data_IF_646505843254
#
_entry.id   IF_646505843254
#
_cell.length_a   1.000
_cell.length_b   1.000
_cell.length_c   1.000
_cell.angle_alpha   90.00
_cell.angle_beta   90.00
_cell.angle_gamma   90.00
#
_symmetry.space_group_name_H-M   'P 1'
#
loop_
_entity.id
_entity.type
_entity.pdbx_description
1 polymer ?
#
# COMPACT_ATOMS: atom_id res chain seq x y z
N UNK A 1 41.21 -29.03 -23.87
CA UNK A 1 41.66 -28.17 -22.75
C UNK A 1 41.08 -26.97 -22.57
N UNK A 2 39.84 -27.75 -22.06
CA UNK A 2 38.57 -26.64 -21.70
C UNK A 2 38.57 -25.86 -20.71
N UNK A 3 38.65 -24.33 -20.68
CA UNK A 3 38.30 -23.72 -19.53
C UNK A 3 37.23 -23.78 -19.01
N UNK A 4 36.67 -23.99 -17.77
CA UNK A 4 36.21 -23.73 -16.99
C UNK A 4 36.28 -22.45 -16.34
N UNK A 5 35.08 -21.67 -16.24
CA UNK A 5 35.04 -20.16 -15.62
C UNK A 5 34.29 -20.46 -14.75
N UNK A 6 34.89 -20.59 -13.51
CA UNK A 6 34.15 -20.63 -12.24
C UNK A 6 34.06 -18.97 -11.98
N UNK A 7 32.41 -18.72 -12.41
CA UNK A 7 32.00 -17.71 -11.95
C UNK A 7 31.36 -17.42 -10.28
N UNK A 8 32.49 -17.27 -9.31
CA UNK A 8 31.92 -17.23 -8.36
C UNK A 8 31.21 -16.22 -7.50
N UNK A 9 29.93 -16.09 -8.24
CA UNK A 9 28.92 -15.10 -7.84
C UNK A 9 28.59 -15.35 -6.27
N UNK A 10 29.44 -14.38 -5.46
CA UNK A 10 29.12 -14.16 -4.04
C UNK A 10 27.46 -13.72 -4.14
N UNK A 11 26.68 -14.62 -3.51
CA UNK A 11 25.38 -14.43 -2.78
C UNK A 11 25.72 -13.60 -2.41
N UNK A 12 26.06 -12.28 -2.27
CA UNK A 12 25.43 -11.34 -0.80
C UNK A 12 24.28 -11.44 -0.19
N UNK A 13 24.03 -12.58 0.76
CA UNK A 13 23.05 -12.63 1.94
C UNK A 13 22.91 -11.36 2.26
N UNK A 14 21.64 -10.65 2.18
CA UNK A 14 21.40 -9.19 2.41
C UNK A 14 20.60 -9.21 3.76
N UNK A 15 20.66 -11.20 4.44
CA UNK A 15 20.71 -11.08 5.70
C UNK A 15 21.25 -11.72 6.96
N UNK A 16 22.52 -11.09 6.63
CA UNK A 16 23.53 -12.09 7.66
C UNK A 16 24.11 -11.13 8.54
N UNK A 17 23.39 -10.01 8.89
CA UNK A 17 24.11 -9.23 9.76
C UNK A 17 23.12 -7.94 10.85
N UNK A 18 22.50 -7.03 10.16
CA UNK A 18 21.54 -6.14 11.01
C UNK A 18 19.97 -6.29 10.92
N UNK A 19 19.03 -7.15 10.74
CA UNK A 19 17.97 -7.84 11.22
C UNK A 19 17.69 -8.92 11.92
N UNK A 20 17.23 -8.87 12.63
CA UNK A 20 16.51 -9.91 13.39
C UNK A 20 15.17 -9.95 13.66
N UNK A 21 14.37 -11.35 13.57
CA UNK A 21 13.17 -11.62 14.54
C UNK A 21 13.19 -11.03 15.69
N UNK A 22 12.24 -9.96 15.97
CA UNK A 22 12.11 -9.36 16.99
C UNK A 22 10.78 -10.12 18.06
N UNK A 23 9.63 -10.04 17.11
CA UNK A 23 8.37 -11.00 17.74
C UNK A 23 7.62 -11.04 16.35
N UNK A 24 6.70 -12.01 16.79
CA UNK A 24 5.37 -12.39 15.06
C UNK A 24 4.04 -12.45 16.53
N UNK A 25 3.64 -11.15 15.73
CA UNK A 25 1.90 -10.92 16.15
C UNK A 25 0.96 -11.45 15.08
N UNK A 26 0.08 -12.40 15.50
CA UNK A 26 -1.06 -13.03 14.83
C UNK A 26 -1.98 -11.83 15.04
N UNK A 27 -2.51 -11.24 13.19
CA UNK A 27 -3.37 -10.35 13.08
C UNK A 27 -4.39 -10.68 11.86
N UNK A 28 -5.49 -9.97 11.65
CA UNK A 28 -6.35 -9.62 10.69
C UNK A 28 -5.79 -9.05 9.74
N UNK A 29 -6.26 -9.65 8.21
CA UNK A 29 -5.06 -9.03 6.96
C UNK A 29 -4.22 -9.54 6.71
N UNK A 30 -3.95 -9.55 5.21
CA UNK A 30 -3.44 -9.93 4.33
C UNK A 30 -2.85 -9.14 3.16
N UNK A 31 -3.34 -7.99 3.00
CA UNK A 31 -2.13 -7.27 2.07
C UNK A 31 -1.56 -6.22 2.66
N UNK A 32 -1.45 -5.27 3.66
CA UNK A 32 -0.65 -3.99 3.32
C UNK A 32 -0.53 -3.95 5.16
N UNK A 33 0.39 -3.44 5.17
CA UNK A 33 1.16 -2.73 6.97
C UNK A 33 1.57 -1.86 7.11
N UNK A 34 1.06 -0.56 7.69
CA UNK A 34 1.93 0.26 8.43
C UNK A 34 1.65 0.68 9.57
N UNK A 35 2.87 1.54 10.54
CA UNK A 35 2.51 2.39 11.11
C UNK A 35 2.89 3.52 11.77
N UNK A 36 2.44 4.10 12.93
CA UNK A 36 3.13 5.46 13.18
C UNK A 36 3.46 5.49 14.52
N UNK A 37 4.07 4.19 14.72
CA UNK A 37 5.19 3.99 16.30
C UNK A 37 4.51 3.77 17.55
N UNK A 38 3.19 3.81 16.84
CA UNK A 38 2.07 4.19 18.63
C UNK A 38 1.60 2.45 17.83
N UNK A 39 0.94 2.63 17.00
CA UNK A 39 -0.22 1.76 16.64
C UNK A 39 0.49 0.64 15.40
N UNK A 40 0.25 -0.43 15.03
CA UNK A 40 -0.24 -1.04 13.54
C UNK A 40 -1.38 -0.39 12.98
N UNK A 41 -1.38 -0.60 11.96
CA UNK A 41 -2.41 -0.57 10.51
C UNK A 41 -2.38 -1.62 9.78
N UNK A 42 -3.46 -2.45 9.78
CA UNK A 42 -3.66 -3.44 8.59
C UNK A 42 -4.32 -3.52 7.47
N UNK A 43 -4.52 -4.15 6.49
CA UNK A 43 -5.58 -3.74 5.42
C UNK A 43 -5.65 -5.53 5.37
N UNK A 44 -7.02 -5.84 5.14
CA UNK A 44 -7.39 -7.06 4.28
C UNK A 44 -7.99 -6.82 3.01
N UNK A 45 -8.78 -7.73 2.13
CA UNK A 45 -8.93 -7.22 0.88
C UNK A 45 -10.48 -6.50 0.83
N UNK A 46 -10.93 -6.17 2.22
CA UNK A 46 -12.12 -5.80 2.16
C UNK A 46 -12.73 -4.86 3.83
N UNK A 47 -11.35 -5.03 4.58
CA UNK A 47 -11.21 -3.98 6.06
C UNK A 47 -10.17 -3.81 6.38
N UNK A 48 -10.20 -2.74 7.40
CA UNK A 48 -9.23 -2.08 8.20
C UNK A 48 -9.24 -2.63 9.57
N UNK A 49 -7.90 -2.64 10.03
CA UNK A 49 -7.64 -3.05 11.29
C UNK A 49 -6.69 -2.31 11.49
N UNK A 50 -6.86 -1.70 13.74
CA UNK A 50 -5.87 -1.24 13.77
C UNK A 50 -5.49 -2.13 15.32
N UNK A 51 -4.05 -2.23 15.52
CA UNK A 51 -3.55 -3.07 16.75
C UNK A 51 -3.03 -2.39 17.27
N UNK A 52 -2.71 -2.20 18.89
CA UNK A 52 -1.86 -1.68 19.47
C UNK A 52 -0.31 -2.41 19.16
N UNK A 53 0.89 -1.61 20.13
CA UNK A 53 1.83 -2.62 20.04
C UNK A 53 2.20 -4.03 20.23
N UNK A 54 1.70 -4.05 21.21
CA UNK A 54 1.50 -5.80 21.66
C UNK A 54 0.68 -6.43 20.75
N UNK A 55 -0.39 -6.51 19.73
CA UNK A 55 -0.80 -6.95 18.86
C UNK A 55 -2.99 -7.33 19.49
N UNK A 56 -3.34 -6.38 20.66
CA UNK A 56 -4.52 -6.47 20.61
C UNK A 56 -5.14 -5.13 19.94
N UNK A 57 -6.51 -6.10 19.18
CA UNK A 57 -7.16 -5.10 18.35
C UNK A 57 -8.05 -3.67 18.93
N UNK A 58 -7.48 -2.57 18.58
CA UNK A 58 -7.93 -1.59 18.79
C UNK A 58 -9.37 -1.16 18.07
N UNK A 59 -9.08 -1.07 17.14
CA UNK A 59 -10.77 -0.79 15.93
C UNK A 59 -10.65 -1.48 14.71
N UNK A 60 -11.56 -1.86 13.92
CA UNK A 60 -11.73 -1.83 12.75
C UNK A 60 -12.91 -1.48 12.11
N UNK A 61 -12.43 -1.59 11.07
CA UNK A 61 -13.81 -0.79 10.05
C UNK A 61 -14.11 -2.42 8.36
N UNK A 62 -14.86 -2.86 9.07
CA UNK A 62 -15.44 -4.49 8.25
C UNK A 62 -16.14 -3.75 7.27
N UNK A 63 -16.37 -2.16 6.66
CA UNK A 63 -17.19 -1.97 5.47
C UNK A 63 -16.20 -0.32 4.74
N UNK A 64 -15.01 -0.50 4.94
CA UNK A 64 -14.31 0.92 4.08
C UNK A 64 -14.77 0.90 3.06
N UNK A 65 -15.37 0.38 2.22
CA UNK A 65 -16.04 1.04 0.83
C UNK A 65 -17.42 1.95 1.38
N UNK A 66 -18.24 1.97 2.35
CA UNK A 66 -19.44 2.13 2.31
C UNK A 66 -19.72 3.59 1.34
N UNK A 67 -18.80 4.84 2.26
CA UNK A 67 -18.98 6.06 1.98
C UNK A 67 -17.83 6.36 0.82
N UNK A 68 -17.38 6.01 -0.07
CA UNK A 68 -16.48 6.08 -1.07
C UNK A 68 -17.68 6.06 -2.66
N UNK A 69 -17.25 7.26 -3.43
CA UNK A 69 -18.03 7.73 -4.47
C UNK A 69 -17.71 6.32 -5.77
N UNK A 70 -16.70 5.77 -5.69
CA UNK A 70 -16.52 5.13 -6.95
C UNK A 70 -16.24 3.77 -5.91
N UNK A 71 -17.70 2.74 -6.90
CA UNK A 71 -17.56 1.30 -6.02
C UNK A 71 -16.06 0.60 -6.17
N UNK A 72 -15.89 0.19 -4.99
CA UNK A 72 -14.59 -0.48 -4.74
C UNK A 72 -14.79 -1.99 -4.10
N UNK A 73 -14.44 -2.64 -4.41
CA UNK A 73 -14.54 -4.32 -3.59
C UNK A 73 -12.77 -5.47 -3.35
N UNK A 74 -11.69 -3.85 -3.20
CA UNK A 74 -10.47 -4.64 -3.02
C UNK A 74 -9.77 -3.20 -2.35
N UNK A 75 -9.12 -3.59 -1.52
CA UNK A 75 -7.81 -3.08 -0.60
C UNK A 75 -6.52 -4.00 -1.13
N UNK A 76 -5.82 -2.65 -1.20
CA UNK A 76 -4.19 -3.63 -1.71
C UNK A 76 -3.65 -3.10 -0.39
N UNK A 77 -2.59 -2.54 -0.56
CA UNK A 77 -1.24 -1.89 0.14
C UNK A 77 -1.99 -0.73 1.18
N UNK A 78 -1.27 -0.34 2.35
CA UNK A 78 -1.36 0.96 2.87
C UNK A 78 -0.05 1.78 3.19
N UNK A 79 -0.35 3.09 3.65
CA UNK A 79 0.15 3.65 4.41
C UNK A 79 0.15 4.74 5.23
N UNK A 80 0.16 5.10 6.14
CA UNK A 80 0.00 6.05 7.57
C UNK A 80 0.37 7.33 7.05
N UNK A 81 0.06 8.64 7.01
CA UNK A 81 1.00 9.72 7.10
C UNK A 81 0.15 10.94 8.19
N UNK A 82 0.61 11.44 8.98
CA UNK A 82 0.04 13.02 9.85
C UNK A 82 -1.65 12.78 10.31
N UNK A 83 -2.05 11.13 10.62
CA UNK A 83 -3.46 10.61 11.45
C UNK A 83 -4.03 10.37 10.25
N UNK A 84 -3.62 9.82 8.93
CA UNK A 84 -4.52 9.51 8.23
C UNK A 84 -3.91 7.96 7.52
N UNK A 85 -4.68 7.39 7.18
CA UNK A 85 -4.58 5.79 6.51
C UNK A 85 -4.64 5.98 4.65
N UNK A 86 -3.58 5.98 3.94
CA UNK A 86 -3.88 5.73 2.71
C UNK A 86 -3.61 4.40 2.26
N UNK A 87 -4.99 4.11 1.59
CA UNK A 87 -5.56 2.71 0.95
C UNK A 87 -5.36 2.82 -0.08
N UNK A 88 -4.47 2.36 -0.72
CA UNK A 88 -4.83 1.56 -2.40
C UNK A 88 -6.18 1.03 -2.63
N UNK A 89 -6.98 1.39 -3.33
CA UNK A 89 -8.59 0.63 -3.52
C UNK A 89 -8.81 0.41 -4.60
N UNK A 90 -9.73 0.06 -5.45
CA UNK A 90 -10.05 -0.28 -6.80
C UNK A 90 -11.04 -1.35 -6.44
N UNK A 91 -11.89 -1.50 -7.83
CA UNK A 91 -13.14 -2.50 -7.94
C UNK A 91 -12.01 -3.62 -9.64
N UNK A 92 -11.56 -4.87 -8.28
CA UNK A 92 -10.78 -5.62 -9.25
C UNK A 92 -11.71 -6.85 -9.45
N UNK A 93 -11.35 -7.38 -10.71
CA UNK A 93 -12.28 -8.28 -11.47
C UNK A 93 -11.80 -8.68 -12.88
N UNK A 94 -11.65 -10.31 -12.62
CA UNK A 94 -11.33 -10.73 -13.95
C UNK A 94 -9.81 -10.63 -14.53
N UNK A 95 -8.59 -10.22 -13.29
CA UNK A 95 -7.62 -9.36 -13.51
C UNK A 95 -7.36 -7.84 -13.93
N UNK A 96 -8.50 -7.30 -13.93
CA UNK A 96 -9.08 -5.94 -14.55
C UNK A 96 -9.07 -4.78 -13.25
N UNK A 97 -8.16 -4.14 -12.92
CA UNK A 97 -9.01 -2.85 -12.05
C UNK A 97 -9.78 -1.93 -12.65
N UNK A 98 -10.38 -1.17 -11.62
CA UNK A 98 -11.87 -0.24 -12.30
C UNK A 98 -11.49 0.85 -10.83
N UNK A 99 -12.15 2.07 -11.15
CA UNK A 99 -12.16 3.39 -9.90
C UNK A 99 -11.25 2.92 -9.47
N UNK A 100 -10.20 2.91 -9.96
CA UNK A 100 -8.80 3.02 -8.96
C UNK A 100 -8.66 4.23 -8.39
N UNK A 101 -8.91 4.41 -7.12
CA UNK A 101 -8.21 5.79 -6.45
C UNK A 101 -6.94 5.08 -5.16
N UNK A 102 -6.51 6.25 -4.46
CA UNK A 102 -6.12 5.82 -2.74
C UNK A 102 -7.61 6.74 -1.92
N UNK A 103 -7.92 5.69 -1.01
CA UNK A 103 -9.04 6.38 -0.13
C UNK A 103 -8.25 7.00 1.14
N UNK A 104 -8.52 7.63 2.16
CA UNK A 104 -8.23 8.27 2.66
C UNK A 104 -9.07 8.03 3.91
N UNK A 105 -8.68 7.62 5.53
CA UNK A 105 -9.05 6.96 6.40
C UNK A 105 -8.75 8.30 7.40
N UNK A 106 -9.36 8.35 8.25
CA UNK A 106 -9.11 8.68 9.43
C UNK A 106 -7.89 7.19 10.52
N UNK A 107 -7.16 7.91 10.88
CA UNK A 107 -6.20 6.98 11.83
C UNK A 107 -6.08 6.25 13.00
N UNK A 108 -6.83 7.47 13.59
CA UNK A 108 -7.67 6.82 14.81
C UNK A 108 -9.23 6.13 14.58
N UNK A 109 -10.10 6.37 13.82
CA UNK A 109 -11.76 5.85 13.80
C UNK A 109 -11.45 4.92 12.78
N UNK A 110 -10.68 4.67 11.59
CA UNK A 110 -11.07 4.00 10.31
C UNK A 110 -12.12 4.85 9.71
N UNK A 111 -12.52 5.33 9.80
CA UNK A 111 -13.60 6.37 9.05
C UNK A 111 -13.28 7.35 7.85
N UNK A 112 -13.60 6.87 6.78
CA UNK A 112 -13.87 7.31 5.67
C UNK A 112 -14.07 8.97 5.55
N UNK A 113 -12.55 9.59 4.92
CA UNK A 113 -12.38 10.94 4.89
C UNK A 113 -12.84 11.44 3.33
N UNK A 114 -12.14 10.95 2.32
CA UNK A 114 -11.85 11.35 1.26
C UNK A 114 -10.99 10.47 0.23
N UNK A 115 -11.38 10.10 -1.30
CA UNK A 115 -9.77 9.97 -2.08
C UNK A 115 -9.00 10.69 -2.97
N UNK A 116 -8.52 10.29 -3.62
CA UNK A 116 -7.23 10.48 -4.81
C UNK A 116 -8.14 9.97 -5.37
N UNK A 117 -8.26 10.08 -6.83
CA UNK A 117 -9.22 9.40 -7.65
C UNK A 117 -7.83 8.98 -9.21
N UNK A 118 -8.19 8.17 -9.34
CA UNK A 118 -7.29 7.68 -10.66
C UNK A 118 -7.31 8.95 -11.67
N UNK A 119 -6.54 8.75 -12.87
CA UNK A 119 -6.86 9.89 -13.92
C UNK A 119 -6.34 8.77 -15.06
N UNK A 120 -6.76 8.53 -16.40
CA UNK A 120 -6.88 7.85 -17.30
C UNK A 120 -5.14 8.22 -17.90
N UNK A 121 -4.85 9.25 -17.71
CA UNK A 121 -3.82 9.40 -18.40
C UNK A 121 -2.54 9.09 -17.92
N UNK A 122 -2.58 8.47 -16.47
CA UNK A 122 -1.34 7.71 -15.91
C UNK A 122 -1.42 6.52 -16.70
N UNK A 123 -2.22 5.99 -17.16
CA UNK A 123 -1.85 4.82 -17.66
C UNK A 123 -1.99 3.40 -16.86
N UNK A 124 -2.23 3.96 -15.40
CA UNK A 124 -1.99 2.79 -14.14
C UNK A 124 -3.20 2.01 -14.39
N UNK A 125 -3.08 0.71 -13.77
CA UNK A 125 -4.02 -0.15 -14.47
C UNK A 125 -4.70 -1.34 -13.87
N UNK A 126 -4.25 -1.03 -12.25
CA UNK A 126 -4.45 -1.64 -10.95
C UNK A 126 -3.54 -0.94 -9.47
N UNK A 127 -4.14 -1.42 -8.48
CA UNK A 127 -3.69 -0.65 -7.49
C UNK A 127 -3.34 -1.27 -6.69
N UNK A 128 -1.92 -2.18 -6.21
CA UNK A 128 -1.39 -3.14 -4.90
C UNK A 128 -0.92 -2.66 -4.83
N UNK A 129 0.39 -1.64 -4.99
CA UNK A 129 0.70 -0.89 -3.45
C UNK A 129 1.02 0.44 -3.57
N UNK A 130 1.15 0.81 -2.75
CA UNK A 130 1.13 2.11 -1.89
C UNK A 130 2.41 2.73 -1.25
N UNK A 131 2.73 3.96 -1.09
CA UNK A 131 3.52 4.63 -0.47
C UNK A 131 2.95 6.27 -0.30
N UNK A 132 3.70 6.83 0.82
CA UNK A 132 3.22 7.77 1.07
C UNK A 132 5.30 8.69 1.25
N UNK A 133 5.70 9.82 0.18
CA UNK A 133 6.93 10.19 0.56
C UNK A 133 6.57 11.89 1.01
N UNK A 134 6.90 11.71 2.23
CA UNK A 134 6.37 12.52 3.65
C UNK A 134 7.17 14.03 3.31
N UNK A 135 8.51 13.40 2.65
CA UNK A 135 9.61 15.03 2.33
C UNK A 135 8.49 15.87 0.84
N UNK A 136 8.33 15.19 0.27
CA UNK A 136 7.74 15.51 -1.27
C UNK A 136 5.98 15.76 -1.24
N UNK A 137 5.75 15.36 -0.48
CA UNK A 137 3.82 15.60 0.18
C UNK A 137 3.25 14.92 -1.58
N UNK A 138 3.91 14.01 -1.45
CA UNK A 138 3.30 12.47 -2.74
C UNK A 138 2.92 11.33 -2.22
N UNK A 139 1.82 10.85 -3.01
CA UNK A 139 1.83 9.20 -3.07
C UNK A 139 1.73 8.51 -4.08
N UNK A 140 2.70 7.87 -3.69
CA UNK A 140 3.32 6.71 -5.18
C UNK A 140 2.13 5.60 -4.74
N UNK A 141 1.69 4.97 -6.67
CA UNK A 141 1.01 3.85 -6.23
C UNK A 141 1.45 2.74 -7.43
N UNK A 142 1.65 1.32 -7.27
CA UNK A 142 2.29 0.34 -8.25
C UNK A 142 0.74 -0.74 -8.52
N UNK A 143 0.85 -0.70 -9.80
CA UNK A 143 0.65 -2.36 -10.12
C UNK A 143 1.15 -3.22 -10.21
N UNK A 144 0.42 -4.54 -10.00
CA UNK A 144 1.23 -5.87 -10.11
C UNK A 144 1.05 -6.79 -11.28
N UNK A 145 0.09 -5.84 -12.02
CA UNK A 145 -0.37 -6.67 -13.34
C UNK A 145 1.07 -6.60 -14.46
N UNK A 146 1.37 -5.35 -14.73
CA UNK A 146 2.36 -5.16 -14.89
C UNK A 146 3.72 -4.54 -15.16
N UNK A 147 3.95 -4.74 -13.36
CA UNK A 147 5.00 -4.50 -12.59
C UNK A 147 5.73 -3.33 -12.96
N UNK A 148 6.27 -2.42 -13.95
CA UNK A 148 7.05 -1.58 -14.77
C UNK A 148 7.31 -0.42 -14.28
N UNK A 149 6.10 0.40 -13.82
CA UNK A 149 6.08 1.41 -13.60
C UNK A 149 5.35 1.81 -12.09
N UNK A 150 5.49 2.96 -11.77
CA UNK A 150 5.36 3.50 -10.37
C UNK A 150 4.51 4.94 -10.74
N UNK A 151 3.27 5.40 -10.06
CA UNK A 151 2.62 6.48 -10.43
C UNK A 151 2.37 7.26 -9.37
N UNK A 152 3.20 8.51 -9.52
CA UNK A 152 2.56 9.63 -8.25
C UNK A 152 1.77 10.90 -8.53
N UNK A 153 1.31 11.23 -7.66
CA UNK A 153 0.11 12.03 -7.47
C UNK A 153 0.97 12.91 -6.15
N UNK A 154 0.03 14.15 -6.35
CA UNK A 154 0.36 15.29 -5.13
C UNK A 154 -0.79 14.75 -4.22
N UNK A 155 -0.35 14.80 -2.78
CA UNK A 155 -1.18 13.89 -1.70
C UNK A 155 -2.27 15.10 -1.07
N UNK A 156 -2.09 16.14 -1.38
CA UNK A 156 -2.95 17.71 -0.64
C UNK A 156 -4.16 17.47 -2.28
N UNK A 157 -3.83 17.36 -3.68
CA UNK A 157 -4.18 17.95 -4.68
C UNK A 157 -4.96 16.80 -5.41
N UNK A 158 -4.31 15.82 -5.15
CA UNK A 158 -5.02 14.73 -5.81
C UNK A 158 -4.28 14.33 -7.53
N UNK A 159 -3.61 15.90 -7.48
CA UNK A 159 -3.48 15.90 -9.02
C UNK A 159 -2.00 14.38 -9.66
N UNK A 160 -2.53 14.11 -10.88
CA UNK A 160 -1.32 13.48 -11.25
C UNK A 160 0.16 14.08 -11.84
N UNK A 161 0.93 13.59 -11.30
CA UNK A 161 2.19 14.40 -11.59
C UNK A 161 3.23 13.71 -12.40
N UNK A 162 3.47 12.18 -12.38
CA UNK A 162 4.36 11.70 -13.27
C UNK A 162 4.40 10.31 -13.03
N UNK A 163 5.01 9.59 -14.47
CA UNK A 163 5.34 7.44 -13.85
C UNK A 163 6.76 7.73 -13.95
N UNK A 164 7.56 6.87 -12.37
CA UNK A 164 8.65 6.38 -12.97
C UNK A 164 8.65 5.23 -13.04
N UNK A 165 9.77 5.05 -14.26
CA UNK A 165 9.91 3.19 -14.83
C UNK A 165 10.85 2.30 -14.26
N UNK A 166 10.50 1.43 -13.78
CA UNK A 166 11.64 0.66 -12.99
C UNK A 166 12.52 -0.27 -13.69
#
# INVERSE_FOLDING_TARGET
>A
MAFLCVSCGRAVSVLDSDFKLDHVLEVEGRQGVATDGDFYYISGSTALYKYDMEGNLVARNEAPFKDLQLECNHIGDIDEYDGEIFAGCEYFLDGVGKNIQTAIYDAKTLEYKRSIPWVPESGQVECCGLTVDRDRKEVWMADWVQGSELYCYDLKTGKYLRNLTL
#
